data_IF_664996232577
#
_entry.id   IF_664996232577
#
_cell.length_a   1.000
_cell.length_b   1.000
_cell.length_c   1.000
_cell.angle_alpha   90.00
_cell.angle_beta   90.00
_cell.angle_gamma   90.00
#
_symmetry.space_group_name_H-M   'P 1'
#
loop_
_entity.id
_entity.type
_entity.pdbx_description
1 polymer ?
#
# COMPACT_ATOMS: atom_id res chain seq x y z
N UNK A 1 13.47 11.51 10.77
CA UNK A 1 12.60 13.05 9.99
C UNK A 1 11.61 12.49 10.15
N UNK A 2 10.42 12.83 10.71
CA UNK A 2 9.07 13.04 11.07
C UNK A 2 8.68 13.77 9.79
N UNK A 3 7.76 12.63 8.49
CA UNK A 3 7.85 13.42 7.41
C UNK A 3 6.12 13.64 8.04
N UNK A 4 5.90 15.34 7.78
CA UNK A 4 4.56 15.77 8.13
C UNK A 4 3.93 14.90 6.83
N UNK A 5 3.07 13.95 6.89
CA UNK A 5 1.84 13.67 5.79
C UNK A 5 0.28 14.85 5.83
N UNK A 6 0.27 15.57 4.83
CA UNK A 6 -1.43 15.98 5.44
C UNK A 6 -2.31 14.66 5.53
N UNK A 7 -3.43 15.74 5.89
CA UNK A 7 -4.84 13.88 6.27
C UNK A 7 -5.21 13.57 4.80
N UNK A 8 -5.27 14.11 3.90
CA UNK A 8 -5.37 13.80 2.35
C UNK A 8 -3.89 12.70 2.09
N UNK A 9 -2.81 13.03 2.21
CA UNK A 9 -2.19 11.85 1.95
C UNK A 9 -2.14 10.68 2.76
N UNK A 10 -2.40 11.16 3.90
CA UNK A 10 -2.30 9.68 5.15
C UNK A 10 -3.54 8.66 4.34
N UNK A 11 -4.47 9.62 4.45
CA UNK A 11 -5.58 8.79 3.74
C UNK A 11 -5.65 8.24 2.46
N UNK A 12 -4.61 9.08 1.72
CA UNK A 12 -4.28 7.97 0.23
C UNK A 12 -3.30 6.55 0.26
N UNK A 13 -2.34 6.94 1.13
CA UNK A 13 -1.08 5.78 1.73
C UNK A 13 -2.03 4.56 2.06
N UNK A 14 -3.20 5.22 3.08
CA UNK A 14 -4.21 3.58 3.68
C UNK A 14 -4.58 3.31 2.44
N UNK A 15 -5.28 4.17 2.00
CA UNK A 15 -6.10 3.06 1.02
C UNK A 15 -4.80 2.66 -0.38
N UNK A 16 -3.86 3.12 -0.41
CA UNK A 16 -3.12 1.81 -1.17
C UNK A 16 -2.55 0.82 -0.56
N UNK A 17 -1.89 1.13 0.30
CA UNK A 17 -1.81 -0.06 1.44
C UNK A 17 -2.81 -1.30 1.57
N UNK A 18 -3.78 -0.53 1.89
CA UNK A 18 -5.16 -1.62 2.05
C UNK A 18 -5.30 -2.37 0.07
N UNK A 19 -4.63 -1.47 -0.56
CA UNK A 19 -5.26 -2.42 -2.23
C UNK A 19 -4.31 -3.43 -2.11
N UNK A 20 -4.83 -4.87 -2.26
CA UNK A 20 -3.95 -5.70 -2.68
C UNK A 20 -2.95 -5.81 -3.90
N UNK A 21 -3.13 -5.07 -4.87
CA UNK A 21 -2.60 -4.78 -6.32
C UNK A 21 -1.47 -3.73 -6.03
N UNK A 22 -1.59 -2.75 -4.94
CA UNK A 22 -0.21 -1.98 -4.81
C UNK A 22 0.80 -2.27 -4.32
N UNK A 23 1.84 -2.34 -4.87
CA UNK A 23 3.13 -2.26 -3.86
C UNK A 23 4.03 -1.68 -3.24
N UNK A 24 4.38 -2.15 -1.96
CA UNK A 24 5.12 -1.53 -1.50
C UNK A 24 6.34 -0.29 -1.77
N UNK A 25 6.47 -0.96 -2.86
CA UNK A 25 7.78 -0.17 -3.61
C UNK A 25 7.02 1.53 -4.59
N UNK A 26 5.86 0.78 -4.97
CA UNK A 26 5.31 2.27 -5.49
C UNK A 26 4.59 3.63 -4.37
N UNK A 27 4.41 2.77 -3.51
CA UNK A 27 3.98 3.68 -1.65
C UNK A 27 5.75 4.76 -1.50
N UNK A 28 6.56 4.14 -1.81
CA UNK A 28 8.28 4.46 -1.60
C UNK A 28 8.53 5.73 -2.85
N UNK A 29 7.93 5.03 -3.76
CA UNK A 29 8.45 5.66 -4.72
C UNK A 29 7.95 7.09 -4.82
N UNK A 30 6.15 7.06 -4.67
CA UNK A 30 5.71 8.42 -4.51
C UNK A 30 5.87 8.85 -3.06
N UNK A 31 6.23 8.59 -1.75
CA UNK A 31 5.87 9.14 -0.92
C UNK A 31 7.36 9.00 0.36
N UNK A 32 8.13 8.40 -0.24
CA UNK A 32 9.19 7.72 0.50
C UNK A 32 9.44 6.95 1.81
N UNK A 33 8.38 6.36 1.20
CA UNK A 33 7.60 5.28 2.90
C UNK A 33 8.18 4.06 2.48
N UNK A 34 8.89 3.41 3.06
CA UNK A 34 9.61 1.98 3.20
C UNK A 34 8.27 1.19 3.86
N UNK A 35 8.25 -0.48 3.80
CA UNK A 35 6.76 -1.19 4.46
C UNK A 35 6.63 -0.71 5.54
N UNK A 36 8.17 -0.82 6.53
CA UNK A 36 8.66 -0.77 7.62
C UNK A 36 7.36 0.41 7.80
N UNK A 37 7.65 1.79 7.80
CA UNK A 37 7.09 2.62 8.09
C UNK A 37 5.51 2.80 7.47
N UNK A 38 5.14 2.19 6.63
CA UNK A 38 3.71 1.73 6.13
C UNK A 38 3.10 1.00 7.29
N UNK A 39 4.00 -0.22 7.69
CA UNK A 39 3.14 -1.10 8.17
C UNK A 39 2.92 -0.38 9.98
N UNK A 40 3.79 0.94 10.36
CA UNK A 40 3.61 1.43 11.39
C UNK A 40 2.48 2.15 11.76
N UNK A 41 2.43 3.32 10.36
CA UNK A 41 0.97 3.63 9.89
C UNK A 41 -0.05 3.23 10.18
N UNK A 42 -0.41 1.80 9.60
CA UNK A 42 -1.05 1.24 9.36
C UNK A 42 -1.66 0.40 10.88
N UNK A 43 -1.13 0.06 11.56
CA UNK A 43 -0.81 -0.30 13.13
C UNK A 43 -1.29 0.90 13.76
N UNK A 44 -1.22 2.17 13.57
CA UNK A 44 -2.03 3.77 14.45
C UNK A 44 -3.14 3.65 13.78
N UNK A 45 -3.40 3.69 12.52
CA UNK A 45 -4.89 4.24 12.08
C UNK A 45 -6.16 3.09 11.84
N UNK A 46 -5.21 1.94 11.89
CA UNK A 46 -6.47 0.50 11.88
C UNK A 46 -6.65 0.53 13.44
N UNK A 47 -7.67 -0.27 13.76
CA UNK A 47 -8.09 -0.99 14.50
C UNK A 47 -7.41 -2.38 14.80
N UNK A 48 -6.92 -2.94 15.84
CA UNK A 48 -6.29 -4.40 16.06
C UNK A 48 -6.39 -4.92 15.46
N UNK A 49 -8.31 -5.85 15.35
CA UNK A 49 -8.78 -6.36 14.49
C UNK A 49 -8.21 -5.99 13.10
N UNK A 50 -8.92 -5.27 12.77
CA UNK A 50 -8.59 -4.85 11.46
C UNK A 50 -6.95 -4.67 10.74
N UNK A 51 -6.16 -4.58 11.64
CA UNK A 51 -4.94 -4.83 11.40
C UNK A 51 -4.44 -6.09 11.06
N UNK A 52 -4.86 -6.87 11.87
CA UNK A 52 -4.70 -8.44 12.18
C UNK A 52 -4.74 -9.38 10.55
N UNK A 53 -6.15 -8.42 10.41
CA UNK A 53 -6.55 -8.92 9.06
C UNK A 53 -5.53 -9.39 7.88
N UNK A 54 -5.65 -7.38 7.85
CA UNK A 54 -4.39 -6.83 6.82
C UNK A 54 -3.37 -7.55 6.64
N UNK A 55 -2.76 -7.38 7.88
CA UNK A 55 -1.18 -8.30 7.89
C UNK A 55 -1.51 -9.46 7.45
N UNK A 56 -2.18 -10.67 7.77
CA UNK A 56 -2.38 -11.61 7.25
C UNK A 56 -2.72 -11.85 5.46
N UNK A 57 -3.32 -10.60 5.18
CA UNK A 57 -3.49 -10.45 3.64
C UNK A 57 -2.34 -10.32 3.32
N UNK A 58 -1.31 -9.35 3.37
CA UNK A 58 -0.15 -8.62 3.14
C UNK A 58 1.10 -9.76 3.45
N UNK A 59 1.21 -10.55 4.15
CA UNK A 59 2.51 -11.69 4.27
C UNK A 59 2.16 -12.26 4.16
N UNK A 60 0.82 -13.34 3.34
CA UNK A 60 0.70 -13.91 2.86
C UNK A 60 1.15 -13.89 1.29
N UNK A 61 1.30 -13.09 0.42
CA UNK A 61 0.94 -12.66 -0.95
C UNK A 61 2.64 -12.60 -1.24
N UNK A 62 2.97 -13.68 -2.14
CA UNK A 62 4.09 -13.79 -3.27
C UNK A 62 4.35 -12.64 -3.99
N UNK A 63 3.02 -12.80 -4.63
CA UNK A 63 2.53 -11.90 -6.02
C UNK A 63 3.39 -10.49 -5.43
N UNK A 64 3.48 -9.80 -4.77
CA UNK A 64 3.69 -8.34 -4.40
C UNK A 64 5.40 -7.64 -4.30
N UNK A 65 5.95 -8.97 -4.40
CA UNK A 65 7.66 -8.34 -5.40
C UNK A 65 7.45 -8.91 -6.70
N UNK A 66 8.26 -7.71 -7.15
CA UNK A 66 8.24 -7.58 -8.68
C UNK A 66 9.00 -8.57 -9.56
N UNK A 67 9.36 -9.23 -9.15
CA UNK A 67 10.26 -10.62 -8.99
C UNK A 67 9.38 -11.84 -9.66
N UNK A 68 8.13 -12.09 -8.77
CA UNK A 68 7.52 -13.36 -8.83
C UNK A 68 5.93 -12.55 -9.46
N UNK A 69 6.30 -11.99 -10.69
CA UNK A 69 5.19 -11.62 -11.87
C UNK A 69 5.49 -12.16 -12.30
N UNK A 70 4.18 -12.88 -13.26
CA UNK A 70 4.20 -13.63 -14.61
C UNK A 70 3.91 -12.66 -15.93
N UNK A 71 4.80 -13.15 -16.90
CA UNK A 71 4.79 -12.32 -17.88
C UNK A 71 3.60 -12.13 -18.79
N UNK A 72 3.63 -10.47 -18.68
CA UNK A 72 2.14 -10.10 -19.50
C UNK A 72 1.35 -9.39 -18.77
N UNK A 73 1.51 -9.19 -17.46
CA UNK A 73 0.76 -8.29 -16.90
C UNK A 73 1.64 -6.88 -16.47
N UNK A 74 0.87 -6.13 -17.66
CA UNK A 74 1.28 -4.14 -17.54
C UNK A 74 0.36 -3.40 -16.59
N UNK A 75 -0.84 -4.23 -15.68
CA UNK A 75 -1.50 -2.92 -15.26
C UNK A 75 -0.73 -2.77 -13.60
N UNK A 76 -0.14 -1.27 -13.65
CA UNK A 76 0.08 -1.24 -12.63
C UNK A 76 -0.80 -0.36 -11.70
N UNK A 77 -2.02 -0.65 -12.07
CA UNK A 77 -2.92 0.00 -11.27
C UNK A 77 -4.55 -0.32 -11.04
N UNK A 78 -5.55 -0.05 -10.11
CA UNK A 78 -6.53 -0.49 -10.52
C UNK A 78 -7.68 0.52 -11.26
N UNK A 79 -8.40 -0.24 -13.06
CA UNK A 79 -9.18 0.98 -13.33
C UNK A 79 -10.09 1.72 -12.97
N UNK A 80 -10.29 1.66 -11.69
CA UNK A 80 -11.37 2.73 -11.41
C UNK A 80 -10.27 3.76 -10.43
N UNK A 81 -9.01 3.47 -10.78
CA UNK A 81 -8.32 4.57 -9.67
C UNK A 81 -8.34 5.57 -10.37
N UNK A 82 -8.45 6.31 -11.43
CA UNK A 82 -8.55 7.38 -12.02
C UNK A 82 -9.92 7.64 -12.20
N UNK A 83 -10.38 8.37 -11.35
CA UNK A 83 -11.74 8.96 -11.12
C UNK A 83 -11.31 10.42 -12.44
N UNK A 84 -11.63 10.15 -13.71
CA UNK A 84 -11.60 11.40 -14.46
C UNK A 84 -12.54 12.56 -13.80
N UNK A 85 -11.71 13.63 -13.50
CA UNK A 85 -12.10 15.09 -12.94
C UNK A 85 -13.51 15.43 -13.60
#
# INVERSE_FOLDING_TARGET
MSAQFDSADLSRIIEMAWEDRTPFEAIEALYGLQEKDVIRLMRRELKTSSFRLWRKRVTGRSTKHRQLRPEGVSRGYCPTQYKHR
#
